data_IF_944974101652
#
_entry.id   IF_944974101652
#
_cell.length_a   1.000
_cell.length_b   1.000
_cell.length_c   1.000
_cell.angle_alpha   90.00
_cell.angle_beta   90.00
_cell.angle_gamma   90.00
#
_symmetry.space_group_name_H-M   'P 1'
#
loop_
_entity.id
_entity.type
_entity.pdbx_description
1 polymer ?
#
# COMPACT_ATOMS: atom_id res chain seq x y z
N UNK A 1 -8.13 7.95 -11.96
CA UNK A 1 -8.85 6.42 -11.98
C UNK A 1 -8.54 6.30 -10.87
N UNK A 2 -9.72 6.18 -10.10
CA UNK A 2 -9.31 5.19 -8.25
C UNK A 2 -8.69 3.68 -8.34
N UNK A 3 -8.11 3.40 -9.13
CA UNK A 3 -7.62 2.60 -8.90
C UNK A 3 -6.31 2.68 -9.05
N UNK A 4 -5.63 3.87 -8.89
CA UNK A 4 -4.45 4.30 -8.96
C UNK A 4 -4.29 5.61 -7.63
N UNK A 5 -3.41 5.59 -6.89
CA UNK A 5 -3.23 6.69 -5.84
C UNK A 5 -1.88 7.25 -5.70
N UNK A 6 -1.47 7.90 -5.13
CA UNK A 6 0.24 8.79 -4.89
C UNK A 6 0.07 9.21 -3.86
N UNK A 7 1.32 8.95 -2.98
CA UNK A 7 1.90 10.26 -2.14
C UNK A 7 3.20 10.36 -2.44
N UNK A 8 3.44 11.11 -1.13
CA UNK A 8 5.42 11.42 -1.39
C UNK A 8 5.50 11.50 0.41
N UNK A 9 6.31 11.10 0.46
CA UNK A 9 7.13 10.56 1.93
C UNK A 9 8.46 11.09 1.62
N UNK A 10 8.96 11.65 3.25
CA UNK A 10 10.05 12.11 3.50
C UNK A 10 10.44 11.59 4.99
N UNK A 11 12.25 11.18 4.04
CA UNK A 11 12.61 10.12 5.08
C UNK A 11 13.25 10.90 5.99
N UNK A 12 13.18 10.75 7.44
CA UNK A 12 13.62 11.29 8.60
C UNK A 12 15.06 10.69 9.54
N UNK A 13 15.15 11.39 10.13
CA UNK A 13 16.81 10.80 10.81
C UNK A 13 16.11 9.47 11.50
N UNK A 14 14.64 9.68 12.40
CA UNK A 14 14.49 7.91 12.79
C UNK A 14 14.23 6.67 11.60
N UNK A 15 14.12 7.15 10.44
CA UNK A 15 13.76 6.02 8.79
C UNK A 15 15.03 5.49 9.23
N UNK A 16 16.57 5.89 9.52
CA UNK A 16 17.93 5.86 8.81
C UNK A 16 18.23 4.65 9.79
N UNK A 17 18.61 3.36 9.17
CA UNK A 17 19.51 2.70 10.09
C UNK A 17 21.25 2.76 9.92
N UNK A 18 21.67 2.00 10.43
CA UNK A 18 23.19 1.60 10.86
C UNK A 18 23.79 1.70 9.15
N UNK A 19 23.21 1.31 7.72
CA UNK A 19 23.83 1.36 6.76
C UNK A 19 23.72 2.93 6.21
N UNK A 20 23.25 4.26 6.99
CA UNK A 20 23.05 4.95 6.34
C UNK A 20 21.96 5.63 5.39
N UNK A 21 21.09 4.74 5.08
CA UNK A 21 19.49 5.09 4.42
C UNK A 21 18.39 3.98 5.07
N UNK A 22 17.06 4.38 4.81
CA UNK A 22 15.69 4.07 4.65
C UNK A 22 15.75 2.72 5.21
N UNK A 23 15.43 2.32 6.18
CA UNK A 23 15.32 1.03 6.85
C UNK A 23 14.06 0.13 5.86
N UNK A 24 14.62 -1.19 6.31
CA UNK A 24 13.07 -1.87 5.07
C UNK A 24 12.52 -2.53 5.71
N UNK A 25 12.10 -2.21 7.00
CA UNK A 25 10.84 -1.96 7.55
C UNK A 25 10.13 -0.51 7.63
N UNK A 26 10.91 0.19 7.02
CA UNK A 26 9.98 1.98 7.00
C UNK A 26 9.29 1.49 5.73
N UNK A 27 10.29 1.25 4.81
CA UNK A 27 9.26 0.62 3.22
C UNK A 27 8.08 0.20 3.35
N UNK A 28 7.94 -1.10 4.50
CA UNK A 28 6.74 -1.24 4.55
C UNK A 28 5.79 -0.73 5.10
N UNK A 29 6.17 -0.04 5.88
CA UNK A 29 5.07 0.58 6.88
C UNK A 29 4.39 1.96 5.60
N UNK A 30 5.37 2.08 4.99
CA UNK A 30 4.99 3.35 3.85
C UNK A 30 4.07 2.97 3.00
N UNK A 31 4.44 1.44 2.49
CA UNK A 31 3.30 1.00 1.83
C UNK A 31 2.11 1.15 2.30
N UNK A 32 2.14 -0.17 3.50
CA UNK A 32 1.14 -0.08 4.40
C UNK A 32 0.47 1.72 4.35
N UNK A 33 1.10 2.62 4.78
CA UNK A 33 0.43 3.87 5.17
C UNK A 33 -0.10 4.56 3.58
N UNK A 34 0.41 4.26 2.48
CA UNK A 34 -0.23 4.54 0.89
C UNK A 34 -1.34 4.09 0.52
N UNK A 35 -1.71 2.82 0.90
CA UNK A 35 -2.30 1.38 0.87
C UNK A 35 -4.05 1.98 1.81
N UNK A 36 -3.81 2.45 3.01
CA UNK A 36 -4.78 2.83 3.94
C UNK A 36 -5.37 4.07 3.52
N UNK A 37 -4.37 5.05 3.01
CA UNK A 37 -4.77 6.32 2.15
C UNK A 37 -5.61 6.38 1.67
N UNK A 38 -5.33 5.94 0.25
CA UNK A 38 -6.01 4.90 -0.79
C UNK A 38 -7.57 4.67 -0.44
N UNK A 39 -7.60 3.56 0.75
CA UNK A 39 -8.88 3.26 0.85
C UNK A 39 -9.61 4.33 1.53
N UNK A 40 -9.26 5.18 2.42
CA UNK A 40 -10.34 6.12 3.43
C UNK A 40 -10.36 6.97 2.17
N UNK A 41 -9.44 7.15 1.12
CA UNK A 41 -10.35 7.74 0.03
C UNK A 41 -11.33 7.65 -0.62
N UNK A 42 -10.96 6.98 -1.10
CA UNK A 42 -12.20 6.52 -2.72
C UNK A 42 -13.18 5.44 -2.08
N UNK A 43 -12.86 4.79 -0.79
CA UNK A 43 -13.63 3.75 -0.27
C UNK A 43 -15.02 4.93 0.34
N UNK A 44 -16.78 4.14 0.29
CA UNK A 44 -17.60 4.60 0.64
C UNK A 44 -17.10 4.54 2.49
N UNK A 45 -17.58 5.57 3.03
CA UNK A 45 -17.38 5.40 4.09
C UNK A 45 -18.30 4.39 5.49
N UNK A 46 -19.43 3.76 4.95
CA UNK A 46 -20.14 2.83 5.38
C UNK A 46 -18.86 1.21 5.30
N UNK A 47 -18.04 1.40 3.84
CA UNK A 47 -17.04 0.33 3.59
C UNK A 47 -16.17 0.63 5.24
N UNK A 48 -15.74 2.03 4.79
CA UNK A 48 -14.32 2.02 5.65
C UNK A 48 -15.04 1.79 7.18
N UNK A 49 -15.83 2.13 7.70
CA UNK A 49 -16.93 1.57 9.06
C UNK A 49 -16.66 0.11 9.24
N UNK A 50 -17.42 -0.80 8.62
CA UNK A 50 -17.53 -2.02 8.37
C UNK A 50 -16.32 -3.05 8.40
N UNK A 51 -15.52 -2.46 7.63
CA UNK A 51 -14.49 -3.82 7.07
C UNK A 51 -13.16 -3.01 7.21
N UNK A 52 -12.20 -4.20 7.90
CA UNK A 52 -10.83 -4.06 7.59
C UNK A 52 -9.84 -4.69 6.71
N UNK A 53 -8.73 -4.52 6.11
CA UNK A 53 -8.09 -5.02 5.38
C UNK A 53 -6.78 -5.70 5.94
N UNK A 54 -6.61 -6.71 5.92
CA UNK A 54 -5.50 -7.84 6.98
C UNK A 54 -4.05 -8.05 5.53
N UNK A 55 -3.10 -7.57 5.71
CA UNK A 55 -1.95 -7.85 5.06
C UNK A 55 -2.14 -9.72 4.97
N UNK A 56 -1.63 -10.59 4.16
CA UNK A 56 -1.43 -11.84 4.02
C UNK A 56 -0.21 -11.93 3.37
N UNK A 57 0.50 -11.53 2.53
CA UNK A 57 1.96 -11.13 1.85
C UNK A 57 2.27 -10.04 1.74
N UNK A 58 3.10 -9.81 1.49
CA UNK A 58 4.49 -9.33 0.90
C UNK A 58 5.39 -9.68 -0.09
N UNK A 59 5.40 -9.21 -1.59
CA UNK A 59 6.25 -9.67 -2.31
C UNK A 59 7.11 -8.33 -2.39
N UNK A 60 8.31 -8.33 -2.23
CA UNK A 60 9.31 -6.59 -1.99
C UNK A 60 10.48 -7.05 -2.95
N UNK A 61 10.60 -5.76 -4.34
CA UNK A 61 12.20 -5.63 -4.50
C UNK A 61 12.45 -4.54 -4.04
N UNK A 62 13.65 -4.71 -3.37
CA UNK A 62 14.28 -3.40 -3.25
C UNK A 62 15.88 -3.41 -4.10
N UNK A 63 15.68 -2.15 -4.77
CA UNK A 63 16.54 -2.12 -6.18
C UNK A 63 17.31 -0.76 -5.85
N UNK A 64 16.91 0.46 -5.11
CA UNK A 64 17.80 1.29 -4.54
C UNK A 64 17.07 1.52 -3.52
N UNK A 65 18.21 2.76 -2.54
CA UNK A 65 17.78 3.32 -1.58
C UNK A 65 17.51 5.12 -1.43
N UNK A 66 17.18 5.61 -0.34
CA UNK A 66 17.36 7.13 -0.03
C UNK A 66 18.14 8.05 1.29
N UNK A 67 18.32 8.43 1.75
CA UNK A 67 18.67 8.48 2.53
C UNK A 67 17.95 10.41 3.29
N UNK A 68 18.57 10.60 4.82
CA UNK A 68 18.03 11.82 5.84
C UNK A 68 17.69 12.71 4.35
N UNK A 69 16.39 12.89 5.16
CA UNK A 69 16.12 14.39 3.91
C UNK A 69 15.69 14.17 2.54
N UNK A 70 15.68 13.15 2.23
CA UNK A 70 15.44 12.76 0.41
C UNK A 70 13.81 12.37 0.81
N UNK A 71 13.08 12.34 -0.44
CA UNK A 71 11.77 11.74 -0.71
C UNK A 71 12.23 11.23 -1.50
N UNK A 72 10.24 10.23 -1.56
CA UNK A 72 10.38 8.75 -1.82
C UNK A 72 8.98 9.65 -2.35
N UNK A 73 9.25 9.48 -3.97
CA UNK A 73 7.25 9.68 -4.04
C UNK A 73 6.21 8.13 -4.68
N UNK A 74 5.52 7.41 -4.04
CA UNK A 74 4.82 6.29 -3.77
C UNK A 74 3.56 6.92 -5.05
N UNK A 75 3.93 5.26 -5.62
CA UNK A 75 2.31 5.33 -6.60
C UNK A 75 1.82 3.61 -6.17
N UNK A 76 0.89 3.34 -5.85
CA UNK A 76 -0.24 2.62 -5.39
C UNK A 76 -0.83 2.16 -6.37
N UNK A 77 -0.95 0.90 -7.26
CA UNK A 77 -2.02 0.59 -7.96
C UNK A 77 -3.18 -0.80 -7.62
N UNK A 78 -3.93 -1.48 -7.99
CA UNK A 78 -4.50 -2.43 -8.41
C UNK A 78 -4.81 -3.11 -9.62
N UNK A 79 -4.09 -3.98 -9.46
CA UNK A 79 -4.05 -4.52 -11.24
C UNK A 79 -4.71 -5.68 -11.88
N UNK A 80 -5.82 -6.27 -11.05
CA UNK A 80 -6.20 -7.07 -11.03
C UNK A 80 -7.58 -7.27 -9.88
N UNK A 81 -8.85 -7.45 -10.56
CA UNK A 81 -10.06 -8.13 -9.83
C UNK A 81 -9.46 -9.05 -8.63
N UNK A 82 -10.44 -8.20 -7.38
CA UNK A 82 -10.35 -9.57 -6.19
C UNK A 82 -10.96 -11.34 -6.66
N UNK A 83 -9.87 -11.61 -5.63
CA UNK A 83 -10.12 -13.14 -5.88
C UNK A 83 -10.83 -13.85 -4.66
N UNK A 84 -12.12 -14.33 -4.12
CA UNK A 84 -12.47 -14.75 -3.35
C UNK A 84 -12.18 -13.80 -2.09
N UNK A 85 -11.69 -13.81 -0.84
CA UNK A 85 -10.88 -12.92 0.09
C UNK A 85 -10.00 -11.96 -0.01
N UNK A 86 -9.20 -12.41 -1.33
CA UNK A 86 -8.07 -11.98 -1.55
C UNK A 86 -8.00 -10.52 -2.96
N UNK A 87 -7.20 -8.85 -2.46
CA UNK A 87 -7.38 -8.15 -3.65
C UNK A 87 -5.92 -8.21 -3.21
N UNK A 88 -4.93 -8.00 -4.86
CA UNK A 88 -3.67 -7.88 -4.67
C UNK A 88 -3.64 -5.99 -5.25
N UNK A 89 -2.78 -5.56 -4.39
CA UNK A 89 -1.93 -4.35 -4.81
C UNK A 89 -0.41 -3.84 -4.99
N UNK A 90 -0.36 -3.19 -6.22
CA UNK A 90 1.25 -3.54 -5.82
C UNK A 90 1.67 -2.05 -5.73
N UNK A 91 2.50 -1.68 -4.96
CA UNK A 91 3.11 -0.33 -4.52
C UNK A 91 4.81 -0.28 -5.55
N UNK A 92 5.16 1.42 -5.87
CA UNK A 92 6.19 1.46 -6.92
C UNK A 92 6.70 2.84 -5.84
N UNK A 93 8.04 3.08 -5.37
CA UNK A 93 8.71 4.16 -4.78
C UNK A 93 9.66 4.33 -5.62
N UNK A 94 9.92 6.09 -6.14
CA UNK A 94 10.93 6.91 -7.18
C UNK A 94 11.41 8.05 -6.27
N UNK A 95 12.58 7.77 -6.68
CA UNK A 95 13.31 9.34 -5.93
C UNK A 95 12.76 10.68 -7.29
N UNK A 96 12.88 11.85 -6.74
CA UNK A 96 12.77 12.28 -7.57
C UNK A 96 13.67 12.72 -9.07
N UNK A 97 14.22 12.09 -9.13
CA UNK A 97 14.48 11.33 -10.85
C UNK A 97 13.83 10.75 -11.54
N UNK A 98 13.04 9.72 -10.66
CA UNK A 98 12.10 8.97 -10.88
C UNK A 98 13.05 7.62 -11.34
N UNK A 99 13.76 7.21 -10.91
CA UNK A 99 14.56 5.94 -10.29
C UNK A 99 13.63 4.93 -9.23
N UNK A 100 13.34 3.82 -10.01
CA UNK A 100 12.75 2.88 -9.10
C UNK A 100 13.67 2.57 -7.74
N UNK A 101 13.22 2.87 -6.55
CA UNK A 101 13.49 2.39 -5.01
C UNK A 101 13.33 1.00 -5.08
N UNK A 102 12.10 1.19 -4.55
CA UNK A 102 11.57 0.00 -3.88
C UNK A 102 10.31 -0.52 -5.09
N UNK A 103 9.38 -1.83 -5.19
CA UNK A 103 8.52 -2.31 -6.35
C UNK A 103 7.82 -3.27 -4.90
N UNK A 104 6.97 -3.30 -4.68
CA UNK A 104 5.91 -4.19 -4.21
C UNK A 104 4.82 -4.66 -4.31
N UNK A 105 4.01 -6.23 -4.45
CA UNK A 105 3.04 -6.65 -4.62
C UNK A 105 2.62 -7.58 -3.23
N UNK A 106 1.48 -6.29 -2.59
CA UNK A 106 0.55 -6.87 -1.48
C UNK A 106 -0.47 -7.43 -1.76
N UNK A 107 -0.56 -8.80 -0.83
CA UNK A 107 -2.16 -9.60 -1.13
C UNK A 107 -2.86 -8.88 0.25
N UNK A 108 -3.91 -8.17 0.27
CA UNK A 108 -4.51 -8.09 1.39
C UNK A 108 -5.91 -9.25 1.69
N UNK A 109 -6.46 -9.78 2.59
CA UNK A 109 -8.11 -10.07 2.56
C UNK A 109 -8.84 -9.18 3.30
N UNK A 110 -9.51 -9.40 3.17
CA UNK A 110 -10.88 -8.54 4.10
C UNK A 110 -11.10 -8.97 4.87
N UNK A 111 -11.68 -8.34 6.18
CA UNK A 111 -12.10 -8.45 7.22
C UNK A 111 -13.66 -7.52 7.30
N UNK A 112 -14.58 -8.52 8.22
CA UNK A 112 -15.71 -8.27 8.36
C UNK A 112 -15.30 -7.34 10.44
N UNK A 113 -15.54 -6.24 10.68
CA UNK A 113 -14.53 -5.80 12.07
C UNK A 113 -16.33 -6.36 12.85
N UNK A 114 -17.34 -6.49 12.61
CA UNK A 114 -18.34 -7.21 13.51
C UNK A 114 -17.70 -8.76 14.18
N UNK A 115 -17.52 -9.47 13.22
CA UNK A 115 -17.39 -11.07 13.32
C UNK A 115 -16.14 -11.02 13.58
N UNK A 116 -14.71 -9.65 13.17
CA UNK A 116 -13.13 -10.74 13.05
C UNK A 116 -13.33 -11.44 12.10
N UNK A 117 -14.20 -11.83 11.46
CA UNK A 117 -13.27 -12.83 10.47
C UNK A 117 -13.41 -12.56 8.99
N UNK A 118 -12.11 -13.37 8.06
CA UNK A 118 -11.91 -12.99 6.95
C UNK A 118 -13.19 -12.77 6.32
N UNK A 119 -13.14 -12.61 5.11
CA UNK A 119 -14.49 -12.31 3.93
C UNK A 119 -14.06 -12.48 2.67
N UNK A 120 -15.01 -13.02 1.78
CA UNK A 120 -14.95 -12.61 0.22
C UNK A 120 -15.06 -11.36 0.26
N UNK A 121 -14.54 -9.97 -0.48
CA UNK A 121 -14.45 -8.92 -1.20
C UNK A 121 -15.90 -9.07 -1.91
N UNK A 122 -16.92 -8.36 -1.23
CA UNK A 122 -18.03 -7.93 -2.15
C UNK A 122 -18.05 -6.72 -3.21
N UNK A 123 -18.47 -7.07 -3.93
CA UNK A 123 -18.54 -6.52 -5.73
C UNK A 123 -18.19 -4.93 -5.35
N UNK A 124 -19.54 -4.65 -4.89
CA UNK A 124 -20.01 -3.44 -4.04
C UNK A 124 -18.47 -2.47 -3.77
N UNK A 125 -17.87 -3.17 -3.15
CA UNK A 125 -16.60 -3.11 -1.91
C UNK A 125 -15.26 -2.52 -3.25
N UNK A 126 -15.47 -3.69 -3.37
CA UNK A 126 -14.13 -3.10 -5.38
C UNK A 126 -14.42 -2.41 -6.50
N UNK A 127 -15.36 -2.33 -6.25
CA UNK A 127 -15.64 -1.67 -7.78
C UNK A 127 -15.16 -0.36 -8.04
N UNK A 128 -14.66 0.90 -7.06
CA UNK A 128 -14.03 1.52 -7.20
C UNK A 128 -12.81 1.26 -7.97
N UNK A 129 -12.13 0.04 -7.53
CA UNK A 129 -10.77 0.52 -7.43
C UNK A 129 -10.57 -1.03 -8.61
N UNK A 130 -11.62 -1.62 -9.10
CA UNK A 130 -11.14 -2.25 -10.58
C UNK A 130 -10.44 -1.33 -11.30
N UNK A 131 -9.14 -2.04 -12.20
CA UNK A 131 -8.81 -1.32 -13.26
C UNK A 131 -9.42 -0.74 -14.46
#
# INVERSE_FOLDING_TARGET
>A
MANRFAMTFSATAEDIDELGHVNNAVWVRWMERIAVAHWEHDALPDHVAAYAWVVTRHEIDYRSNIREGDMAHAETFIPEKPTGARFNRCTEFRDAAGKLLVASRTTWALLDRASGRLMRVPAEVAAPFLP
#
